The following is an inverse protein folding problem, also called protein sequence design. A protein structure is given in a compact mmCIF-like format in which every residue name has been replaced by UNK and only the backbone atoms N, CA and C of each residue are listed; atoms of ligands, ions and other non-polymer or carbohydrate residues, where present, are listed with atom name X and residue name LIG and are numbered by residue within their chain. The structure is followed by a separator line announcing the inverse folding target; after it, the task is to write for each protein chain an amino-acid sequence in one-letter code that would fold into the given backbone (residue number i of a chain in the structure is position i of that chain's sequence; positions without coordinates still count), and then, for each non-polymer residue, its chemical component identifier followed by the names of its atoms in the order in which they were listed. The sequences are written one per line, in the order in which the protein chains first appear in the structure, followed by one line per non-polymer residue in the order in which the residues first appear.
data_IF_276331643285
#
_entry.id   IF_276331643285
#
_cell.length_a   1.000
_cell.length_b   1.000
_cell.length_c   1.000
_cell.angle_alpha   90.00
_cell.angle_beta   90.00
_cell.angle_gamma   90.00
#
_symmetry.space_group_name_H-M   'P 1'
#
loop_
_entity.id
_entity.type
_entity.pdbx_description
1 polymer ?
#
# COMPACT_ATOMS: atom_id res chain seq x y z
N UNK A 1 -9.55 -2.99 -1.43
CA UNK A 1 -9.08 -2.64 -2.78
C UNK A 1 -10.93 -2.48 -2.88
N UNK A 2 -12.11 -2.93 -3.42
CA UNK A 2 -13.18 -2.38 -3.50
C UNK A 2 -13.34 -1.40 -3.36
N UNK A 3 -13.80 -1.35 -1.96
CA UNK A 3 -13.90 0.10 -0.95
C UNK A 3 -13.17 1.19 -1.45
N UNK A 4 -11.99 0.82 -1.66
CA UNK A 4 -10.73 1.82 -2.19
C UNK A 4 -10.80 2.34 -3.45
N UNK A 5 -11.27 1.11 -4.20
CA UNK A 5 -11.78 1.73 -5.43
C UNK A 5 -12.79 2.74 -5.62
N UNK A 6 -13.89 2.45 -5.38
CA UNK A 6 -14.97 3.14 -4.97
C UNK A 6 -14.68 4.67 -4.17
N UNK A 7 -14.01 4.40 -3.63
CA UNK A 7 -12.91 6.22 -2.92
C UNK A 7 -12.73 6.90 -3.35
N UNK A 8 -12.07 6.66 -4.64
CA UNK A 8 -11.03 6.83 -5.91
C UNK A 8 -11.63 7.35 -7.49
N UNK A 9 -12.84 6.89 -7.65
CA UNK A 9 -13.42 6.61 -8.46
C UNK A 9 -14.31 7.44 -8.42
N UNK A 10 -13.92 9.15 -8.62
CA UNK A 10 -14.95 10.13 -7.62
C UNK A 10 -15.72 10.44 -8.20
N UNK A 11 -16.21 10.32 -9.63
CA UNK A 11 -17.03 10.13 -11.08
C UNK A 11 -17.67 9.04 -10.89
N UNK A 12 -17.43 8.36 -10.33
CA UNK A 12 -18.49 7.41 -10.40
C UNK A 12 -18.58 6.35 -11.78
N UNK A 13 -17.68 6.59 -13.19
CA UNK A 13 -17.66 5.94 -13.90
C UNK A 13 -17.46 4.53 -14.20
N UNK A 14 -16.46 4.18 -12.75
CA UNK A 14 -16.49 2.59 -13.07
C UNK A 14 -15.08 2.65 -13.13
N UNK A 15 -14.48 3.45 -13.65
CA UNK A 15 -12.55 3.33 -13.73
C UNK A 15 -12.09 4.82 -13.30
N UNK A 16 -10.42 4.21 -13.20
CA UNK A 16 -10.03 5.50 -12.46
C UNK A 16 -8.92 6.21 -13.75
N UNK A 17 -9.09 7.48 -13.86
CA UNK A 17 -8.25 8.12 -14.41
C UNK A 17 -6.91 8.18 -13.80
N UNK A 18 -6.06 8.96 -14.69
CA UNK A 18 -4.89 9.42 -14.36
C UNK A 18 -4.76 10.21 -12.86
N UNK A 19 -5.56 11.31 -13.10
CA UNK A 19 -6.08 12.09 -11.73
C UNK A 19 -6.63 11.73 -11.17
N UNK A 20 -7.57 10.63 -10.90
CA UNK A 20 -8.31 9.96 -9.90
C UNK A 20 -7.00 8.94 -8.81
N UNK A 21 -6.37 7.97 -10.03
CA UNK A 21 -5.16 7.21 -9.35
C UNK A 21 -4.34 7.83 -8.96
N UNK A 22 -3.73 9.13 -9.24
CA UNK A 22 -2.95 10.12 -8.37
C UNK A 22 -3.42 10.95 -7.17
N UNK A 23 -4.45 10.78 -7.04
CA UNK A 23 -5.17 11.38 -5.55
C UNK A 23 -4.76 10.23 -4.77
N UNK A 24 -5.12 8.75 -5.30
CA UNK A 24 -4.60 7.52 -4.24
C UNK A 24 -3.61 7.33 -3.61
N UNK A 25 -2.90 7.94 -4.58
CA UNK A 25 -1.13 7.65 -4.35
C UNK A 25 -0.85 8.55 -2.94
N UNK A 26 -1.08 10.18 -3.33
CA UNK A 26 -1.39 10.73 -2.13
C UNK A 26 -1.84 10.86 -0.78
N UNK A 27 -3.14 9.78 -0.91
CA UNK A 27 -3.67 9.76 -0.08
C UNK A 27 -3.32 8.48 0.96
N UNK A 28 -3.56 7.43 0.26
CA UNK A 28 -2.62 5.93 0.65
C UNK A 28 -0.80 6.24 1.08
N UNK A 29 -0.15 7.32 0.87
CA UNK A 29 0.61 7.54 1.54
C UNK A 29 1.54 6.73 0.73
N UNK A 30 1.36 5.95 -0.29
CA UNK A 30 2.20 4.73 -1.15
C UNK A 30 3.52 5.64 -1.28
N UNK A 31 3.65 7.29 -1.59
CA UNK A 31 4.64 7.61 -2.50
C UNK A 31 5.04 8.94 -1.52
N UNK A 32 4.24 8.90 -0.01
CA UNK A 32 4.85 9.95 0.57
C UNK A 32 6.06 9.07 1.49
N UNK A 33 7.34 10.36 1.94
CA UNK A 33 8.19 10.49 2.07
C UNK A 33 8.86 9.63 3.76
N UNK A 34 7.72 8.66 4.05
CA UNK A 34 7.41 8.48 5.31
C UNK A 34 7.80 6.69 5.38
N UNK A 35 8.17 5.93 4.11
CA UNK A 35 8.57 4.84 4.15
C UNK A 35 10.35 4.80 4.88
N UNK A 36 10.38 6.12 5.44
CA UNK A 36 11.89 6.33 6.13
C UNK A 36 12.99 6.48 5.47
N UNK A 37 13.05 6.95 4.05
CA UNK A 37 13.63 7.54 3.08
C UNK A 37 13.42 8.54 2.31
N UNK A 38 14.16 9.12 2.92
CA UNK A 38 14.01 10.61 2.62
C UNK A 38 14.60 11.27 1.20
N UNK A 39 13.52 10.67 0.12
CA UNK A 39 14.56 11.27 -0.95
C UNK A 39 13.50 12.53 -2.17
N UNK A 40 14.18 13.48 -1.73
CA UNK A 40 13.85 14.95 -2.22
C UNK A 40 13.52 14.22 -3.79
N UNK A 41 12.37 13.82 -4.00
CA UNK A 41 12.15 13.63 -5.34
C UNK A 41 11.31 15.15 -5.81
N UNK A 42 11.63 15.52 -7.19
CA UNK A 42 11.55 16.97 -7.63
C UNK A 42 10.12 17.10 -8.19
N UNK A 43 8.64 17.62 -8.23
CA UNK A 43 7.58 17.39 -8.69
C UNK A 43 7.77 16.82 -10.53
N UNK A 44 8.78 17.42 -10.83
CA UNK A 44 8.87 16.30 -12.10
C UNK A 44 9.14 14.87 -12.19
N UNK A 45 9.81 14.80 -11.12
CA UNK A 45 10.29 13.27 -11.10
C UNK A 45 9.06 12.98 -10.25
N UNK A 46 8.41 13.03 -9.61
CA UNK A 46 6.78 12.86 -9.05
C UNK A 46 5.85 12.57 -9.68
N UNK A 47 5.80 13.23 -10.79
CA UNK A 47 5.04 12.94 -11.95
C UNK A 47 5.44 12.17 -13.09
N UNK A 48 6.62 11.55 -13.13
CA UNK A 48 7.31 10.50 -14.35
C UNK A 48 7.35 9.33 -13.12
N UNK A 49 7.18 9.24 -12.15
CA UNK A 49 6.92 7.99 -10.75
C UNK A 49 5.15 7.74 -10.94
N UNK A 50 4.99 8.76 -11.24
CA UNK A 50 3.05 8.46 -11.12
C UNK A 50 2.63 8.03 -12.40
N UNK A 51 3.21 8.62 -13.84
CA UNK A 51 3.16 8.37 -15.16
C UNK A 51 3.31 6.59 -15.35
N UNK A 52 4.59 5.91 -14.77
CA UNK A 52 5.09 5.15 -14.68
C UNK A 52 4.37 4.11 -14.03
N UNK A 53 3.59 4.62 -12.80
CA UNK A 53 2.71 3.59 -11.98
C UNK A 53 1.49 3.38 -12.79
N UNK A 54 1.03 4.29 -13.27
CA UNK A 54 -0.33 4.34 -13.98
C UNK A 54 -0.15 3.40 -15.32
N UNK A 55 1.16 3.41 -15.94
CA UNK A 55 1.10 2.77 -16.63
C UNK A 55 1.43 1.43 -17.08
N UNK A 56 1.88 0.86 -15.26
CA UNK A 56 1.72 -0.26 -14.97
C UNK A 56 0.38 -0.92 -14.56
N UNK A 57 -0.75 -0.34 -14.10
CA UNK A 57 -1.65 -0.58 -13.91
C UNK A 57 -2.87 -0.55 -14.94
N UNK A 58 -2.78 0.19 -16.07
CA UNK A 58 -3.98 0.74 -17.26
C UNK A 58 -2.89 -0.42 -17.99
N UNK A 59 -3.29 -2.14 -18.43
CA UNK A 59 -2.76 -3.07 -18.67
C UNK A 59 -3.10 -3.61 -20.10
N UNK A 60 -4.28 -2.98 -20.67
CA UNK A 60 -5.13 -2.77 -21.87
C UNK A 60 -3.78 -1.83 -22.48
N UNK A 61 -3.93 -0.84 -21.83
CA UNK A 61 -3.62 0.71 -22.39
C UNK A 61 -4.61 1.38 -22.92
N UNK A 62 -5.81 1.15 -22.43
CA UNK A 62 -7.10 1.87 -22.77
C UNK A 62 -7.40 3.29 -22.22
N UNK A 63 -5.85 4.11 -21.65
CA UNK A 63 -6.21 5.32 -21.32
C UNK A 63 -6.54 5.72 -19.42
N UNK A 64 -6.83 4.12 -18.89
CA UNK A 64 -7.78 4.09 -18.15
C UNK A 64 -7.69 2.95 -16.88
N UNK A 65 -7.93 2.75 -15.76
CA UNK A 65 -7.30 1.67 -14.69
C UNK A 65 -9.08 1.01 -14.38
N UNK A 66 -9.40 -0.15 -14.70
CA UNK A 66 -10.96 -0.93 -14.09
C UNK A 66 -10.38 -1.37 -12.55
N UNK A 67 -11.82 -1.45 -11.94
CA UNK A 67 -11.37 -2.82 -10.69
C UNK A 67 -10.41 -3.70 -11.11
N UNK A 68 -10.33 -4.90 -11.98
CA UNK A 68 -10.03 -5.67 -12.29
C UNK A 68 -8.34 -5.57 -12.17
N UNK A 69 -8.01 -4.85 -12.76
CA UNK A 69 -6.70 -3.90 -13.20
C UNK A 69 -6.21 -3.78 -11.87
N UNK A 70 -6.99 -2.61 -11.55
CA UNK A 70 -6.07 -1.99 -9.89
C UNK A 70 -6.06 -3.15 -8.90
N UNK A 71 -7.49 -4.03 -8.71
CA UNK A 71 -7.09 -5.16 -7.78
C UNK A 71 -6.08 -6.17 -8.10
N UNK A 72 -5.71 -6.42 -9.43
CA UNK A 72 -4.70 -7.16 -10.00
C UNK A 72 -3.03 -6.40 -9.21
N UNK A 73 -2.91 -5.40 -9.59
CA UNK A 73 -1.73 -4.83 -9.19
C UNK A 73 -1.47 -4.38 -7.82
N UNK A 74 -2.58 -4.24 -7.42
CA UNK A 74 -2.48 -3.77 -5.93
C UNK A 74 -2.20 -5.05 -5.11
N UNK A 75 -2.94 -6.09 -5.74
CA UNK A 75 -2.12 -7.59 -5.01
C UNK A 75 -0.65 -7.75 -5.31
N UNK A 76 -0.19 -8.00 -6.61
CA UNK A 76 1.18 -7.56 -6.69
C UNK A 76 1.91 -6.88 -6.00
N UNK A 77 1.39 -5.79 -5.56
CA UNK A 77 2.44 -4.79 -4.37
C UNK A 77 2.24 -5.37 -3.55
N UNK A 78 1.25 -5.98 -2.92
CA UNK A 78 0.97 -6.49 -1.41
C UNK A 78 1.70 -7.20 -1.71
N UNK A 79 1.99 -8.44 -2.10
CA UNK A 79 2.36 -9.79 -2.23
C UNK A 79 4.30 -9.81 -2.09
N UNK A 80 4.66 -8.64 -2.96
CA UNK A 80 5.82 -8.35 -3.28
C UNK A 80 6.36 -7.71 -1.61
N UNK A 81 5.63 -7.05 -1.04
CA UNK A 81 5.97 -6.52 0.27
C UNK A 81 5.93 -7.48 1.39
N UNK A 82 4.96 -8.81 1.09
CA UNK A 82 5.18 -9.91 2.03
C UNK A 82 6.58 -10.43 1.78
N UNK A 83 6.37 -10.62 0.52
CA UNK A 83 8.20 -11.07 0.22
C UNK A 83 9.05 -10.68 0.54
N UNK A 84 9.15 -9.52 0.32
CA UNK A 84 10.17 -8.52 0.84
C UNK A 84 10.49 -8.32 2.42
N UNK A 85 9.25 -8.46 3.62
CA UNK A 85 9.08 -8.59 4.55
C UNK A 85 9.61 -9.82 5.09
N UNK A 86 9.60 -11.01 4.62
CA UNK A 86 9.93 -12.51 4.73
C UNK A 86 11.51 -12.37 4.92
N UNK A 87 12.15 -11.38 4.68
CA UNK A 87 13.38 -11.00 4.60
C UNK A 87 14.43 -10.15 5.14
N UNK A 88 13.45 -9.18 5.25
CA UNK A 88 13.30 -7.71 6.65
C UNK A 88 12.21 -7.60 7.46
N UNK A 89 12.15 -8.09 8.62
CA UNK A 89 11.11 -7.74 9.79
C UNK A 89 11.43 -6.53 10.10
N UNK A 90 9.59 -6.31 9.98
CA UNK A 90 9.19 -4.53 10.75
C UNK A 90 9.52 -4.81 11.84
N UNK A 91 10.23 -4.41 12.78
CA UNK A 91 10.43 -3.53 13.94
C UNK A 91 9.67 -2.51 14.59
N UNK A 92 8.82 -3.56 15.44
CA UNK A 92 7.54 -2.62 16.03
C UNK A 92 8.08 -1.69 17.38
N UNK A 93 8.33 -0.47 17.61
CA UNK A 93 9.13 0.45 19.24
C UNK A 93 7.47 0.01 20.19
N UNK A 94 7.43 -0.54 20.70
CA UNK A 94 6.46 -0.66 21.57
C UNK A 94 6.98 0.52 22.85
N UNK A 95 5.84 1.36 23.25
CA UNK A 95 5.86 1.62 24.51
C UNK A 95 6.40 1.14 25.47
N UNK A 96 7.00 1.07 26.88
CA UNK A 96 6.88 0.51 27.88
C UNK A 96 5.90 0.17 29.10
N UNK A 97 4.98 1.09 28.88
CA UNK A 97 3.49 1.12 29.19
C UNK A 97 2.51 -0.44 28.93
N UNK A 98 2.41 -0.79 30.59
CA UNK A 98 1.89 -2.21 30.44
C UNK A 98 0.51 -2.34 29.73
N UNK A 99 -0.27 -0.98 29.67
CA UNK A 99 -1.27 -0.71 28.95
C UNK A 99 -1.64 -1.17 27.84
N UNK A 100 -0.21 -1.16 27.28
CA UNK A 100 0.15 -0.60 25.55
C UNK A 100 -0.84 -1.59 25.20
N UNK A 101 -1.58 -1.47 24.13
CA UNK A 101 -2.67 -2.21 23.01
C UNK A 101 -1.69 -3.50 22.63
N UNK A 102 -0.41 -2.29 22.01
CA UNK A 102 -0.20 -3.17 20.75
C UNK A 102 0.85 -4.20 21.69
N UNK A 103 1.43 -4.05 22.99
CA UNK A 103 2.20 -4.87 23.67
C UNK A 103 1.39 -6.17 24.13
N UNK A 104 0.01 -5.79 24.63
CA UNK A 104 -0.64 -7.13 24.89
C UNK A 104 -1.16 -8.10 23.39
N UNK A 105 -1.32 -7.69 22.27
CA UNK A 105 -1.37 -7.75 20.95
C UNK A 105 -0.36 -8.69 20.77
N UNK A 106 0.98 -8.46 20.67
CA UNK A 106 1.96 -9.02 20.14
C UNK A 106 2.10 -10.23 21.41
N UNK A 107 2.31 -10.58 22.91
CA UNK A 107 2.13 -11.30 23.79
C UNK A 107 1.31 -11.98 23.38
N UNK A 108 0.23 -12.41 22.75
CA UNK A 108 -0.72 -12.89 22.80
C UNK A 108 -0.96 -14.00 21.88
N UNK A 109 -0.40 -13.21 20.64
CA UNK A 109 0.39 -13.95 19.36
C UNK A 109 1.42 -14.90 19.51
N UNK A 110 2.26 -14.19 19.94
CA UNK A 110 3.62 -14.94 20.90
C UNK A 110 3.14 -16.07 21.21
N UNK A 111 1.83 -15.82 22.35
CA UNK A 111 2.08 -17.09 22.85
C UNK A 111 0.88 -18.12 22.21
N UNK A 112 0.53 -17.76 20.81
CA UNK A 112 -0.68 -18.84 19.94
C UNK A 112 0.53 -19.36 19.49
N UNK A 113 1.86 -18.97 19.15
CA UNK A 113 2.65 -19.72 17.83
C UNK A 113 3.40 -20.63 18.72
N UNK A 114 3.67 -20.15 19.93
CA UNK A 114 4.25 -21.19 20.87
C UNK A 114 3.28 -22.77 20.81
N UNK A 115 2.04 -22.76 21.60
CA UNK A 115 1.45 -23.51 21.52
C UNK A 115 0.82 -24.33 20.03
N UNK A 116 1.08 -23.52 18.71
CA UNK A 116 1.24 -24.04 17.66
C UNK A 116 2.81 -25.01 16.80
N UNK A 117 3.63 -24.65 17.97
CA UNK A 117 4.94 -25.27 17.83
C UNK A 117 4.90 -26.59 18.88
N UNK A 118 3.99 -27.06 19.44
CA UNK A 118 4.14 -27.68 20.59
C UNK A 118 3.13 -29.47 20.12
#
# INVERSE_FOLDING_TARGET
VDETFALLDANKDGVLSRSELRRAFETLRLVDKDFGVDTPTGPEELTKLYDFIFDKFDGDRNGTVDLEEYRSEVRKILLAIADGLGSSPIQMALEDDDQSFLRKAAALEASKLAAASS
#
